data_IF_571806539375
#
_entry.id   IF_571806539375
#
_cell.length_a   1.000
_cell.length_b   1.000
_cell.length_c   1.000
_cell.angle_alpha   90.00
_cell.angle_beta   90.00
_cell.angle_gamma   90.00
#
_symmetry.space_group_name_H-M   'P 1'
#
loop_
_entity.id
_entity.type
_entity.pdbx_description
1 polymer ?
#
# COMPACT_ATOMS: atom_id res chain seq x y z
N UNK A 1 -12.62 31.37 -13.57
CA UNK A 1 -12.23 30.72 -12.26
C UNK A 1 -13.39 29.59 -12.08
N UNK A 2 -13.93 28.85 -12.54
CA UNK A 2 -14.94 27.93 -11.75
C UNK A 2 -14.50 28.00 -10.22
N UNK A 3 -15.51 28.28 -9.08
CA UNK A 3 -15.80 28.18 -7.90
C UNK A 3 -15.78 26.51 -7.52
N UNK A 4 -14.63 26.27 -6.61
CA UNK A 4 -15.17 24.53 -6.42
C UNK A 4 -16.36 24.81 -5.14
N UNK A 5 -16.53 23.60 -5.38
CA UNK A 5 -17.62 23.54 -4.07
C UNK A 5 -17.11 23.38 -3.33
N UNK A 6 -17.41 23.81 -1.81
CA UNK A 6 -17.23 23.42 -0.71
C UNK A 6 -18.07 22.21 -0.61
N UNK A 7 -16.61 21.36 0.09
CA UNK A 7 -17.16 20.23 0.60
C UNK A 7 -18.21 20.21 1.92
N UNK A 8 -19.04 18.90 1.91
CA UNK A 8 -19.70 19.24 3.15
C UNK A 8 -18.93 18.62 4.44
N UNK A 9 -19.54 19.20 5.36
CA UNK A 9 -18.77 18.30 6.84
C UNK A 9 -19.10 16.63 6.48
N UNK A 10 -20.27 16.36 6.26
CA UNK A 10 -20.20 14.59 5.95
C UNK A 10 -19.21 14.12 4.71
N UNK A 11 -18.86 14.46 3.48
CA UNK A 11 -17.67 14.23 2.43
C UNK A 11 -16.41 14.78 3.29
N UNK A 12 -16.07 15.82 4.28
CA UNK A 12 -15.05 15.70 5.05
C UNK A 12 -14.36 14.57 6.14
N UNK A 13 -15.54 14.09 6.44
CA UNK A 13 -15.85 12.63 7.31
C UNK A 13 -15.32 11.55 6.56
N UNK A 14 -15.74 11.37 5.24
CA UNK A 14 -15.73 10.11 4.72
C UNK A 14 -14.53 10.01 3.71
N UNK A 15 -14.01 11.37 3.20
CA UNK A 15 -12.75 11.38 2.71
C UNK A 15 -11.37 10.81 4.06
N UNK A 16 -11.70 12.15 4.79
CA UNK A 16 -10.77 11.25 6.13
C UNK A 16 -10.46 9.57 6.51
N UNK A 17 -12.26 9.67 6.82
CA UNK A 17 -12.43 8.24 6.85
C UNK A 17 -11.77 7.36 6.07
N UNK A 18 -11.53 7.34 4.23
CA UNK A 18 -11.00 6.64 3.27
C UNK A 18 -9.64 6.86 3.60
N UNK A 19 -9.04 8.45 3.55
CA UNK A 19 -7.62 8.49 3.56
C UNK A 19 -7.10 7.87 4.95
N UNK A 20 -7.60 7.70 6.22
CA UNK A 20 -7.11 6.89 7.59
C UNK A 20 -7.03 5.62 7.21
N UNK A 21 -8.37 5.00 6.39
CA UNK A 21 -8.30 3.50 6.06
C UNK A 21 -7.08 3.08 5.33
N UNK A 22 -6.84 4.23 4.36
CA UNK A 22 -5.43 4.09 2.74
C UNK A 22 -4.14 4.19 4.08
N UNK A 23 -4.25 4.65 4.89
CA UNK A 23 -2.72 4.95 5.67
C UNK A 23 -2.71 4.04 6.86
N UNK A 24 -3.95 3.66 7.63
CA UNK A 24 -3.36 2.84 8.41
C UNK A 24 -3.97 1.06 8.21
N UNK A 25 -4.04 0.62 6.70
CA UNK A 25 -4.20 -0.51 6.61
C UNK A 25 -3.36 -1.19 7.22
N UNK A 26 -3.21 -2.72 6.77
CA UNK A 26 -3.03 -3.86 7.23
C UNK A 26 -1.14 -3.60 7.69
N UNK A 27 -0.97 -3.14 6.51
CA UNK A 27 1.21 -3.36 6.68
C UNK A 27 1.23 -2.19 8.12
N UNK A 28 0.41 -0.97 7.82
CA UNK A 28 0.88 0.17 9.21
C UNK A 28 0.16 -0.28 10.25
N UNK A 29 -0.60 -1.17 10.44
CA UNK A 29 -0.90 -1.63 11.96
C UNK A 29 0.05 -2.95 12.24
N UNK A 30 1.02 -3.50 11.28
CA UNK A 30 1.58 -5.04 12.09
C UNK A 30 2.61 -4.27 11.77
N UNK A 31 3.59 -3.22 11.64
CA UNK A 31 4.84 -2.76 11.21
C UNK A 31 4.86 -1.95 12.98
N UNK A 32 4.43 -1.36 13.49
CA UNK A 32 4.63 -0.37 14.31
C UNK A 32 4.70 -1.71 15.79
N UNK A 33 3.59 -2.66 15.51
CA UNK A 33 3.86 -3.64 16.86
C UNK A 33 4.95 -4.36 16.97
N UNK A 34 5.40 -5.02 15.83
CA UNK A 34 6.70 -5.11 15.76
C UNK A 34 8.01 -4.46 16.14
N UNK A 35 7.65 -3.04 15.59
CA UNK A 35 9.30 -2.37 16.01
C UNK A 35 9.00 -2.26 17.58
N UNK A 36 7.74 -2.05 17.64
CA UNK A 36 7.28 -1.25 19.34
C UNK A 36 8.26 -2.67 20.06
N UNK A 37 7.83 -4.21 19.67
CA UNK A 37 9.14 -5.09 20.22
C UNK A 37 9.95 -5.24 19.86
N UNK A 38 10.41 -4.91 18.92
CA UNK A 38 12.15 -4.54 18.84
C UNK A 38 12.77 -3.52 19.39
N UNK A 39 11.79 -2.52 20.30
CA UNK A 39 12.18 -1.55 20.53
C UNK A 39 12.29 -1.65 22.25
N UNK A 40 11.98 -2.19 22.64
CA UNK A 40 11.58 -2.74 23.96
C UNK A 40 11.13 -2.01 25.02
N UNK A 41 12.10 -1.32 26.06
CA UNK A 41 11.41 0.08 26.73
C UNK A 41 11.70 1.38 25.92
N UNK A 42 12.55 1.47 24.74
CA UNK A 42 12.28 2.79 24.15
C UNK A 42 11.38 2.54 23.08
N UNK A 43 9.88 1.71 23.28
CA UNK A 43 9.10 2.01 22.56
C UNK A 43 8.35 3.58 22.16
N UNK A 44 8.25 3.91 22.92
CA UNK A 44 7.65 5.74 22.56
C UNK A 44 8.81 6.58 21.99
N UNK A 45 10.31 6.40 22.09
CA UNK A 45 10.86 6.98 20.41
C UNK A 45 10.39 6.59 19.38
N UNK A 46 10.29 5.19 19.30
CA UNK A 46 10.24 3.89 18.18
C UNK A 46 8.47 4.67 17.67
N UNK A 47 7.53 4.90 18.47
CA UNK A 47 6.34 5.34 18.02
C UNK A 47 6.58 6.70 17.12
N UNK A 48 7.19 7.63 18.14
CA UNK A 48 7.41 8.89 17.30
C UNK A 48 8.00 9.00 15.94
N UNK A 49 9.48 8.37 16.12
CA UNK A 49 9.89 8.47 15.19
C UNK A 49 9.05 7.46 14.17
N UNK A 50 8.41 6.07 14.06
CA UNK A 50 7.68 6.10 13.31
C UNK A 50 6.28 7.03 12.73
N UNK A 51 5.52 7.44 13.69
CA UNK A 51 4.67 8.87 13.12
C UNK A 51 4.82 9.60 12.33
N UNK A 52 6.91 9.78 12.83
CA UNK A 52 6.76 10.90 11.69
C UNK A 52 6.98 10.72 10.27
N UNK A 53 7.75 9.53 10.21
CA UNK A 53 8.27 9.16 9.00
C UNK A 53 7.06 8.36 8.15
N UNK A 54 6.33 7.53 8.71
CA UNK A 54 5.07 6.84 8.39
C UNK A 54 3.81 7.29 7.90
N UNK A 55 3.13 8.69 8.69
CA UNK A 55 2.36 9.69 8.65
C UNK A 55 2.54 11.16 7.62
N UNK A 56 3.67 11.64 8.47
CA UNK A 56 4.09 13.26 7.57
C UNK A 56 4.94 12.87 6.09
N UNK A 57 5.73 11.91 5.38
CA UNK A 57 5.96 12.13 4.49
C UNK A 57 4.36 11.46 3.47
N UNK A 58 3.86 10.81 3.78
CA UNK A 58 2.10 10.35 2.64
C UNK A 58 1.55 11.75 2.70
N UNK A 59 1.89 12.43 3.73
CA UNK A 59 0.66 13.45 3.88
C UNK A 59 1.59 14.65 2.68
N UNK A 60 2.70 14.53 3.30
CA UNK A 60 3.66 15.68 2.31
C UNK A 60 3.56 15.10 0.81
N UNK A 61 3.37 13.59 0.64
CA UNK A 61 3.06 13.40 -0.82
C UNK A 61 1.86 14.12 -1.37
N UNK A 62 1.08 13.85 -0.49
CA UNK A 62 -0.89 14.22 -0.87
C UNK A 62 -0.59 15.39 -1.48
N UNK A 63 -0.09 16.56 -0.19
CA UNK A 63 0.38 17.96 -0.58
C UNK A 63 1.40 18.60 -1.85
N UNK A 64 2.03 17.73 -2.00
CA UNK A 64 2.80 18.22 -3.47
C UNK A 64 1.94 17.65 -4.87
N UNK A 65 1.26 16.69 -4.45
CA UNK A 65 -0.06 16.35 -5.83
C UNK A 65 -1.12 17.44 -5.40
N UNK A 66 -1.48 18.00 -4.39
CA UNK A 66 -2.48 19.03 -4.84
C UNK A 66 -2.23 19.98 -5.10
N UNK A 67 -0.77 20.52 -4.61
CA UNK A 67 -0.29 21.80 -5.44
C UNK A 67 0.44 21.90 -7.05
N UNK A 68 0.61 20.84 -7.34
CA UNK A 68 1.45 20.41 -8.90
C UNK A 68 -0.12 20.29 -9.82
N UNK A 69 -1.37 20.16 -9.28
CA UNK A 69 -2.31 20.02 -10.08
C UNK A 69 -2.13 18.77 -11.38
N UNK A 70 -1.58 18.17 -10.79
CA UNK A 70 -1.10 17.11 -11.95
C UNK A 70 -2.17 15.90 -11.98
N UNK A 71 -3.00 15.90 -13.26
CA UNK A 71 -3.36 14.52 -13.27
C UNK A 71 -3.18 13.32 -13.46
N UNK A 72 -1.70 13.37 -13.64
CA UNK A 72 -1.32 11.83 -13.56
C UNK A 72 0.55 11.75 -13.19
N UNK A 73 0.35 10.67 -12.17
CA UNK A 73 1.73 10.50 -12.19
C UNK A 73 2.73 10.97 -13.28
N UNK A 74 2.76 10.99 -14.52
CA UNK A 74 3.19 10.59 -15.45
C UNK A 74 3.37 12.19 -15.62
N UNK A 75 2.42 12.88 -15.09
CA UNK A 75 2.40 14.29 -15.64
C UNK A 75 3.31 15.25 -14.50
N UNK A 76 3.68 14.47 -13.33
CA UNK A 76 3.86 14.88 -11.97
C UNK A 76 5.58 14.78 -12.35
N UNK A 77 6.06 13.66 -13.25
CA UNK A 77 7.42 13.12 -13.44
C UNK A 77 7.99 14.17 -14.43
N UNK A 78 7.04 14.20 -15.28
CA UNK A 78 7.27 14.70 -16.70
C UNK A 78 8.49 16.33 -17.15
N UNK A 79 8.16 17.04 -15.73
CA UNK A 79 9.57 17.75 -15.96
C UNK A 79 10.93 17.19 -15.66
N UNK A 80 11.04 16.26 -15.35
CA UNK A 80 12.00 15.23 -15.23
C UNK A 80 12.39 14.54 -16.42
N UNK A 81 12.09 14.77 -17.96
CA UNK A 81 12.17 14.28 -18.83
C UNK A 81 11.03 13.21 -19.17
N UNK A 82 10.69 12.97 -20.76
CA UNK A 82 9.82 11.53 -21.06
C UNK A 82 10.07 10.53 -20.57
N UNK A 83 11.35 10.17 -20.96
CA UNK A 83 11.48 8.39 -20.92
C UNK A 83 11.73 8.43 -18.96
N UNK A 84 12.44 9.04 -17.97
CA UNK A 84 11.99 9.04 -16.80
C UNK A 84 10.95 9.16 -16.39
N UNK A 85 9.81 9.79 -16.49
CA UNK A 85 8.51 9.86 -16.41
C UNK A 85 7.75 8.53 -16.98
N UNK A 86 8.02 7.84 -17.91
CA UNK A 86 7.24 6.81 -18.32
C UNK A 86 7.78 5.67 -17.24
N UNK A 87 9.49 5.29 -17.57
CA UNK A 87 10.00 4.74 -16.01
C UNK A 87 9.32 4.81 -15.03
N UNK A 88 9.46 6.01 -14.45
CA UNK A 88 8.91 6.50 -12.96
C UNK A 88 7.32 5.72 -12.53
N UNK A 89 6.63 5.77 -13.71
CA UNK A 89 4.66 5.37 -14.02
C UNK A 89 5.15 4.15 -13.98
N UNK A 90 5.67 3.43 -15.02
CA UNK A 90 5.76 2.03 -15.26
C UNK A 90 6.69 1.55 -13.53
N UNK A 91 7.44 1.54 -12.90
CA UNK A 91 8.23 0.85 -11.84
C UNK A 91 7.29 1.12 -10.58
N UNK A 92 6.58 2.12 -10.31
CA UNK A 92 5.64 2.78 -9.30
C UNK A 92 4.77 2.04 -9.23
N UNK A 93 3.75 1.73 -10.57
CA UNK A 93 2.64 0.94 -10.87
C UNK A 93 3.06 -0.72 -10.03
N UNK A 94 4.12 -1.19 -10.63
CA UNK A 94 4.94 -2.85 -11.47
C UNK A 94 5.05 -2.97 -9.12
N UNK A 95 5.57 -1.91 -8.93
CA UNK A 95 6.01 -2.09 -7.30
C UNK A 95 4.65 -1.89 -6.33
N UNK A 96 3.04 -1.42 -6.64
CA UNK A 96 2.37 -0.85 -5.76
C UNK A 96 1.47 -2.31 -6.21
N UNK A 97 1.33 -2.71 -7.39
CA UNK A 97 0.45 -4.14 -7.67
C UNK A 97 1.60 -5.55 -7.64
N UNK A 98 2.24 -6.36 -7.95
CA UNK A 98 3.01 -7.60 -8.54
C UNK A 98 4.62 -7.67 -7.77
N UNK A 99 5.00 -6.60 -7.69
CA UNK A 99 6.42 -7.17 -7.47
C UNK A 99 6.93 -6.70 -6.03
N UNK A 100 6.65 -6.18 -5.19
CA UNK A 100 7.24 -5.78 -3.56
C UNK A 100 5.84 -6.08 -2.75
N UNK A 101 4.90 -5.12 -2.91
CA UNK A 101 3.51 -5.07 -2.29
C UNK A 101 3.08 -6.40 -2.14
N UNK A 102 2.48 -6.93 -2.78
CA UNK A 102 2.06 -8.20 -2.97
C UNK A 102 2.91 -9.71 -1.89
N UNK A 103 4.31 -9.61 -2.82
CA UNK A 103 5.44 -10.52 -2.36
C UNK A 103 5.00 -10.19 -0.27
N UNK A 104 5.26 -9.18 -0.16
CA UNK A 104 5.53 -8.36 1.35
C UNK A 104 3.79 -8.76 2.60
N UNK A 105 2.90 -8.36 1.18
CA UNK A 105 1.77 -8.95 2.08
C UNK A 105 1.58 -10.93 2.60
N UNK A 106 2.19 -11.28 1.41
CA UNK A 106 1.82 -13.04 1.78
C UNK A 106 3.15 -13.72 2.46
N UNK A 107 4.47 -12.95 2.35
CA UNK A 107 5.52 -12.97 3.45
C UNK A 107 5.08 -12.59 5.21
N UNK A 108 4.25 -11.66 5.26
CA UNK A 108 4.31 -11.20 6.26
C UNK A 108 2.75 -11.80 7.29
N UNK A 109 1.85 -11.92 6.47
CA UNK A 109 0.93 -12.64 7.18
C UNK A 109 0.96 -14.35 6.68
N UNK A 110 2.10 -15.17 6.51
CA UNK A 110 2.77 -16.32 6.54
C UNK A 110 3.48 -16.66 7.77
N UNK A 111 4.26 -15.19 8.02
CA UNK A 111 5.36 -15.24 9.44
C UNK A 111 4.60 -14.99 10.68
N UNK A 112 3.63 -14.71 10.58
CA UNK A 112 2.78 -13.90 12.22
C UNK A 112 1.50 -14.85 12.08
N UNK A 113 0.83 -15.42 11.33
CA UNK A 113 -0.12 -16.15 10.93
C UNK A 113 0.16 -17.76 10.83
N UNK A 114 1.02 -18.13 10.34
CA UNK A 114 1.34 -19.39 10.00
C UNK A 114 2.75 -20.06 10.33
N UNK A 115 3.63 -19.07 10.58
CA UNK A 115 5.42 -19.69 10.66
C UNK A 115 5.59 -20.22 12.13
N UNK A 116 4.66 -19.25 13.29
CA UNK A 116 5.20 -19.66 14.49
C UNK A 116 4.42 -21.16 14.87
N UNK A 117 3.59 -21.69 14.18
CA UNK A 117 3.11 -23.07 14.57
C UNK A 117 3.70 -24.38 13.57
N UNK A 118 4.68 -23.91 12.55
CA UNK A 118 5.41 -24.69 12.12
C UNK A 118 6.70 -24.95 12.72
N UNK A 119 7.07 -25.96 12.63
CA UNK A 119 8.57 -26.58 13.13
C UNK A 119 10.08 -26.11 11.87
N UNK A 120 10.99 -25.64 12.59
CA UNK A 120 11.99 -24.94 11.91
C UNK A 120 12.21 -25.47 10.70
N UNK A 121 12.53 -26.45 10.72
CA UNK A 121 12.80 -27.39 8.96
C UNK A 121 11.88 -27.30 8.09
N UNK A 122 10.50 -26.84 8.21
CA UNK A 122 9.55 -26.87 7.17
C UNK A 122 9.06 -25.60 7.14
N UNK A 123 9.71 -24.61 7.50
CA UNK A 123 9.13 -23.01 6.99
C UNK A 123 9.29 -22.45 5.70
N UNK A 124 10.48 -22.93 5.04
CA UNK A 124 11.00 -22.77 3.50
C UNK A 124 9.71 -22.98 2.37
N UNK A 125 9.33 -24.50 2.79
CA UNK A 125 8.51 -25.13 2.04
C UNK A 125 7.10 -25.24 2.47
N UNK A 126 6.29 -24.39 3.74
CA UNK A 126 5.22 -23.87 3.74
C UNK A 126 4.90 -22.55 3.38
N UNK A 127 6.05 -21.51 3.50
CA UNK A 127 5.94 -20.43 2.54
C UNK A 127 6.00 -20.35 1.18
N UNK A 128 6.46 -21.57 0.43
CA UNK A 128 6.31 -21.35 -0.83
C UNK A 128 4.66 -22.46 -1.09
N UNK A 129 4.53 -23.08 -0.55
CA UNK A 129 2.89 -23.60 -0.38
C UNK A 129 2.24 -22.23 0.00
N UNK A 130 2.34 -21.78 1.08
CA UNK A 130 1.51 -20.52 1.27
C UNK A 130 1.57 -19.57 0.20
N UNK A 131 2.41 -19.18 -0.03
CA UNK A 131 2.47 -18.01 -1.30
C UNK A 131 1.55 -18.41 -2.72
N UNK A 132 1.80 -19.55 -3.06
CA UNK A 132 0.99 -20.13 -4.02
C UNK A 132 -0.68 -20.14 -4.09
N UNK A 133 -1.05 -20.52 -2.86
CA UNK A 133 -2.12 -20.28 -2.72
C UNK A 133 -2.79 -18.32 -2.49
N UNK A 134 -1.88 -18.56 -1.65
CA UNK A 134 -1.77 -16.59 -1.71
C UNK A 134 -2.06 -16.09 -3.09
N UNK A 135 -0.95 -16.50 -3.83
CA UNK A 135 -1.51 -15.60 -5.41
C UNK A 135 -2.60 -16.48 -6.50
N UNK A 136 -2.59 -17.44 -5.93
CA UNK A 136 -3.94 -18.31 -6.62
C UNK A 136 -5.52 -18.30 -6.20
N UNK A 137 -5.27 -17.25 -5.07
CA UNK A 137 -6.68 -17.14 -4.65
C UNK A 137 -7.60 -15.54 -5.48
N UNK A 138 -6.54 -14.95 -5.70
CA UNK A 138 -7.22 -13.79 -6.00
C UNK A 138 -6.90 -13.64 -7.69
N UNK A 139 -6.06 -14.25 -8.40
CA UNK A 139 -6.16 -14.87 -9.84
C UNK A 139 -7.06 -15.78 -10.30
N UNK A 140 -8.00 -16.57 -9.18
CA UNK A 140 -8.69 -17.40 -9.79
C UNK A 140 -10.06 -16.22 -9.46
N UNK A 141 -10.23 -15.46 -8.43
CA UNK A 141 -11.46 -14.56 -8.52
C UNK A 141 -11.59 -13.95 -9.48
N UNK A 142 -10.67 -13.00 -9.72
CA UNK A 142 -10.31 -12.12 -10.87
C UNK A 142 -10.50 -12.78 -12.52
N UNK A 143 -10.32 -14.31 -12.41
CA UNK A 143 -10.74 -15.36 -13.30
C UNK A 143 -12.29 -15.64 -13.55
N UNK A 144 -12.54 -15.34 -12.57
CA UNK A 144 -14.59 -15.56 -12.44
C UNK A 144 -15.35 -14.26 -12.48
N UNK A 145 -14.63 -13.15 -12.46
CA UNK A 145 -14.65 -12.05 -12.46
C UNK A 145 -14.65 -10.77 -13.70
N UNK A 146 -13.86 -11.63 -14.42
CA UNK A 146 -13.51 -10.88 -16.17
C UNK A 146 -14.25 -11.69 -16.45
N UNK A 147 -15.77 -11.09 -16.62
CA UNK A 147 -16.76 -11.32 -18.05
C UNK A 147 -16.78 -10.08 -19.09
N UNK A 148 -15.55 -10.13 -20.13
CA UNK A 148 -14.66 -8.77 -20.74
C UNK A 148 -15.86 -7.88 -21.29
N UNK A 149 -17.36 -8.64 -21.72
CA UNK A 149 -18.27 -7.99 -22.00
C UNK A 149 -19.02 -6.77 -21.90
N UNK A 150 -18.86 -6.27 -20.60
CA UNK A 150 -19.86 -5.28 -20.19
C UNK A 150 -18.87 -3.74 -19.78
N UNK A 151 -17.82 -3.14 -20.12
CA UNK A 151 -16.87 -2.50 -19.61
C UNK A 151 -16.56 -1.28 -21.00
N UNK A 152 -16.92 -1.86 -21.98
CA UNK A 152 -16.69 -1.48 -23.36
C UNK A 152 -18.11 -0.94 -24.01
N UNK A 153 -19.39 -0.85 -23.55
CA UNK A 153 -20.34 -0.35 -24.40
C UNK A 153 -20.87 1.12 -24.23
#
# INVERSE_FOLDING_TARGET
MSPQPTLTKRQYLTLGSLLFGMFFGAGNLIFPIHMGQLAGSAWLPAAIGFLLSAVLLPLLSIMAISLTRASSMYDLARPAGHSFALFFLLATHASLGLLIASPRTATVTYSIGIAPFLGKGQQQIGLLIFSFIFFLTPSCLLATKVNYDLYWQ
#
